data_IF_597326035560
#
_entry.id   IF_597326035560
#
_cell.length_a   1.000
_cell.length_b   1.000
_cell.length_c   1.000
_cell.angle_alpha   90.00
_cell.angle_beta   90.00
_cell.angle_gamma   90.00
#
_symmetry.space_group_name_H-M   'P 1'
#
loop_
_entity.id
_entity.type
_entity.pdbx_description
1 polymer ?
#
# COMPACT_ATOMS: atom_id res chain seq x y z
N UNK A 1 2.44 45.29 -21.14
CA UNK A 1 3.61 44.38 -22.30
C UNK A 1 4.51 43.52 -21.13
N UNK A 2 5.16 44.51 -20.25
CA UNK A 2 5.99 43.08 -19.29
C UNK A 2 4.92 41.59 -18.71
N UNK A 3 3.98 41.50 -18.73
CA UNK A 3 3.15 40.50 -18.23
C UNK A 3 3.35 39.38 -19.25
N UNK A 4 2.92 39.83 -20.46
CA UNK A 4 3.19 38.98 -21.77
C UNK A 4 4.50 39.10 -22.27
N UNK A 5 5.58 39.29 -21.89
CA UNK A 5 6.85 38.85 -22.35
C UNK A 5 7.32 38.23 -21.67
N UNK A 6 6.93 38.20 -20.19
CA UNK A 6 7.41 37.53 -18.72
C UNK A 6 7.11 35.55 -19.05
N UNK A 7 5.50 35.84 -19.76
CA UNK A 7 5.19 34.50 -20.00
C UNK A 7 5.59 34.12 -21.30
N UNK A 8 5.44 34.63 -22.33
CA UNK A 8 6.39 34.14 -23.23
C UNK A 8 7.95 33.68 -22.88
N UNK A 9 9.10 34.33 -22.09
CA UNK A 9 9.97 33.94 -21.67
C UNK A 9 9.94 32.47 -20.95
N UNK A 10 8.60 32.48 -19.80
CA UNK A 10 8.65 31.37 -19.32
C UNK A 10 8.42 29.53 -20.47
N UNK A 11 7.19 30.28 -21.04
CA UNK A 11 6.62 29.19 -22.80
C UNK A 11 8.55 28.70 -23.11
N UNK A 12 8.70 29.82 -23.76
CA UNK A 12 10.14 29.19 -24.17
C UNK A 12 11.12 28.67 -23.21
N UNK A 13 11.43 29.37 -21.88
CA UNK A 13 11.82 28.03 -21.10
C UNK A 13 11.50 26.49 -21.17
N UNK A 14 10.51 26.85 -20.66
CA UNK A 14 10.05 25.53 -20.25
C UNK A 14 9.64 24.41 -21.62
N UNK A 15 10.06 24.59 -22.85
CA UNK A 15 10.12 24.11 -23.97
C UNK A 15 11.55 23.49 -24.26
N UNK A 16 12.23 24.46 -23.93
CA UNK A 16 13.63 24.26 -23.85
C UNK A 16 13.91 23.01 -23.10
N UNK A 17 13.84 23.43 -21.68
CA UNK A 17 13.89 22.03 -20.61
C UNK A 17 13.27 21.26 -20.83
N UNK A 18 12.39 20.71 -21.63
CA UNK A 18 11.42 19.65 -22.22
C UNK A 18 12.01 18.80 -23.09
N UNK A 19 12.89 19.59 -24.41
CA UNK A 19 13.27 19.66 -25.42
C UNK A 19 15.01 18.89 -24.94
N UNK A 20 15.64 19.53 -23.90
CA UNK A 20 16.81 19.02 -23.46
C UNK A 20 16.64 17.41 -23.23
N UNK A 21 15.43 17.56 -21.79
CA UNK A 21 15.21 16.53 -21.09
C UNK A 21 15.23 15.17 -22.17
N UNK A 22 14.29 15.35 -23.08
CA UNK A 22 13.62 14.95 -24.48
C UNK A 22 14.99 13.96 -25.00
N UNK A 23 15.79 14.57 -25.40
CA UNK A 23 17.25 14.01 -25.82
C UNK A 23 17.90 12.92 -25.03
N UNK A 24 18.02 13.39 -23.68
CA UNK A 24 19.02 12.61 -22.71
C UNK A 24 17.92 11.93 -21.82
N UNK A 25 17.29 11.92 -21.50
CA UNK A 25 15.96 11.15 -20.33
C UNK A 25 15.31 10.19 -21.44
N UNK A 26 14.72 8.97 -21.66
CA UNK A 26 13.84 8.10 -21.83
C UNK A 26 12.68 8.74 -20.42
N UNK A 27 11.32 8.33 -21.42
CA UNK A 27 10.51 8.08 -20.74
C UNK A 27 9.94 7.31 -19.57
N UNK A 28 9.70 8.19 -18.15
CA UNK A 28 10.27 7.24 -16.85
C UNK A 28 11.55 6.75 -16.26
N UNK A 29 12.42 7.48 -17.12
CA UNK A 29 14.25 7.46 -16.58
C UNK A 29 13.78 8.03 -15.37
N UNK A 30 15.05 7.49 -14.26
CA UNK A 30 15.34 7.74 -12.55
C UNK A 30 16.48 8.96 -13.13
N UNK A 31 16.29 9.90 -12.81
CA UNK A 31 16.91 11.40 -12.64
C UNK A 31 17.80 11.43 -11.15
N UNK A 32 17.08 10.63 -10.34
CA UNK A 32 17.78 11.01 -8.92
C UNK A 32 17.32 9.46 -8.41
N UNK A 33 18.48 9.18 -7.30
CA UNK A 33 17.83 7.85 -7.32
C UNK A 33 16.68 7.57 -6.64
N UNK A 34 16.33 7.23 -7.15
CA UNK A 34 15.02 6.15 -7.15
C UNK A 34 14.60 4.77 -6.99
N UNK A 35 13.76 4.19 -6.65
CA UNK A 35 13.66 2.24 -6.75
C UNK A 35 12.34 2.39 -7.40
N UNK A 36 12.13 1.08 -8.48
CA UNK A 36 11.46 1.14 -8.70
C UNK A 36 11.11 -0.47 -8.48
N UNK A 37 10.68 -1.21 -7.59
CA UNK A 37 10.40 -2.44 -7.48
C UNK A 37 9.17 -3.26 -7.72
N UNK A 38 9.12 -4.20 -8.27
CA UNK A 38 7.99 -4.79 -8.85
C UNK A 38 7.58 -6.25 -8.06
N UNK A 39 6.84 -6.85 -6.95
CA UNK A 39 6.81 -8.04 -6.39
C UNK A 39 5.54 -8.79 -6.86
N UNK A 40 5.45 -9.58 -7.91
CA UNK A 40 4.85 -9.98 -8.01
C UNK A 40 3.92 -11.49 -7.78
N UNK A 41 3.95 -11.87 -6.33
CA UNK A 41 3.65 -12.71 -5.15
C UNK A 41 3.60 -11.97 -4.18
N UNK A 42 2.84 -10.58 -3.52
CA UNK A 42 2.35 -10.65 -2.16
C UNK A 42 1.25 -11.81 -1.92
N UNK A 43 1.16 -11.51 -1.04
CA UNK A 43 -0.06 -12.38 0.15
C UNK A 43 -0.91 -11.50 0.19
N UNK A 44 -2.17 -11.85 -0.09
CA UNK A 44 -3.26 -10.47 0.30
C UNK A 44 -4.31 -11.42 1.49
N UNK A 45 -4.85 -10.56 2.05
CA UNK A 45 -6.05 -11.08 3.10
C UNK A 45 -6.91 -10.28 2.88
N UNK A 46 -8.15 -10.69 2.50
CA UNK A 46 -9.53 -9.83 2.06
C UNK A 46 -10.41 -9.22 3.77
N UNK A 47 -10.63 -8.91 4.26
CA UNK A 47 -11.38 -8.42 5.44
C UNK A 47 -12.70 -8.12 5.16
N UNK A 48 -13.56 -7.81 6.06
CA UNK A 48 -15.15 -7.38 6.19
C UNK A 48 -14.25 -5.71 6.28
N UNK A 49 -15.49 -5.46 6.09
CA UNK A 49 -15.46 -3.76 5.67
C UNK A 49 -15.89 -2.79 7.12
N UNK A 50 -16.12 -3.72 8.10
CA UNK A 50 -16.59 -3.49 9.67
C UNK A 50 -15.93 -4.53 10.84
N UNK A 51 -15.34 -4.39 11.59
CA UNK A 51 -15.23 -5.06 12.73
C UNK A 51 -16.07 -4.12 14.33
N UNK A 52 -16.89 -5.09 14.68
CA UNK A 52 -17.98 -4.33 15.76
C UNK A 52 -18.58 -3.25 15.15
N UNK A 53 -19.10 -3.18 14.09
CA UNK A 53 -19.42 -1.64 13.72
C UNK A 53 -18.94 -0.58 13.52
N UNK A 54 -17.27 -0.82 13.53
CA UNK A 54 -16.08 0.41 13.05
C UNK A 54 -16.10 -0.25 12.11
N UNK A 55 -16.06 0.64 10.89
CA UNK A 55 -15.56 0.53 9.36
C UNK A 55 -13.87 0.47 9.88
N UNK A 56 -13.36 -0.63 9.28
CA UNK A 56 -11.89 -1.07 9.33
C UNK A 56 -11.12 -0.10 8.83
N UNK A 57 -11.24 0.27 7.26
CA UNK A 57 -10.51 1.69 6.62
C UNK A 57 -10.11 2.90 7.90
N UNK A 58 -10.57 3.04 8.92
CA UNK A 58 -10.31 3.97 9.71
C UNK A 58 -8.60 4.20 10.03
N UNK A 59 -8.70 2.76 10.44
CA UNK A 59 -7.86 2.87 11.02
C UNK A 59 -6.35 1.81 10.35
N UNK A 60 -7.05 1.32 9.06
CA UNK A 60 -6.23 0.36 8.02
C UNK A 60 -4.69 1.38 7.78
N UNK A 61 -4.53 2.52 7.91
CA UNK A 61 -3.38 2.80 8.02
C UNK A 61 -2.10 2.75 8.81
N UNK A 62 -2.99 2.73 10.16
CA UNK A 62 -2.19 2.27 11.26
C UNK A 62 -1.78 0.64 11.94
N UNK A 63 -2.28 -0.35 10.73
CA UNK A 63 -1.79 -1.62 10.26
C UNK A 63 -0.77 -1.75 9.66
N UNK A 64 -0.92 -0.72 8.57
CA UNK A 64 0.73 -0.86 8.13
C UNK A 64 2.03 -1.07 8.75
N UNK A 65 2.74 -2.22 8.40
CA UNK A 65 4.07 -2.12 8.88
C UNK A 65 3.87 -2.66 10.25
N UNK A 66 1.94 -3.32 11.18
CA UNK A 66 2.42 -3.97 11.91
C UNK A 66 2.13 -5.79 11.74
N UNK A 67 2.84 -6.76 13.18
CA UNK A 67 2.22 -7.37 12.87
C UNK A 67 1.00 -8.12 13.21
N UNK A 68 0.29 -9.23 12.69
CA UNK A 68 -0.80 -9.51 12.43
C UNK A 68 -0.92 -11.13 12.97
N UNK A 69 -1.75 -11.96 13.82
CA UNK A 69 -1.91 -13.07 14.06
C UNK A 69 -3.37 -13.93 13.80
N UNK A 70 -3.62 -14.74 12.97
CA UNK A 70 -4.99 -15.29 12.74
C UNK A 70 -5.04 -15.96 14.34
N UNK A 71 -6.74 -15.70 14.61
CA UNK A 71 -6.99 -16.48 15.76
C UNK A 71 -7.04 -17.86 16.25
N UNK A 72 -7.54 -18.29 14.57
CA UNK A 72 -8.02 -19.73 14.43
C UNK A 72 -6.26 -20.50 14.19
N UNK A 73 -5.76 -20.20 13.16
CA UNK A 73 -4.83 -20.67 12.10
C UNK A 73 -3.26 -20.71 13.10
N UNK A 74 -3.17 -19.26 14.03
CA UNK A 74 -2.04 -18.98 14.59
C UNK A 74 -1.26 -19.12 13.88
N UNK A 75 -1.55 -18.36 12.37
CA UNK A 75 -0.45 -18.11 11.04
C UNK A 75 -0.02 -16.36 11.82
N UNK A 76 0.96 -15.58 11.58
CA UNK A 76 1.22 -14.79 11.82
C UNK A 76 2.12 -13.67 10.44
N UNK A 77 1.93 -13.05 10.13
CA UNK A 77 2.11 -12.27 9.10
C UNK A 77 2.28 -10.47 9.44
N UNK A 78 3.78 -9.60 8.60
CA UNK A 78 3.49 -8.49 8.65
C UNK A 78 2.72 -7.93 7.47
N UNK A 79 1.73 -6.75 7.98
CA UNK A 79 0.92 -5.82 6.78
C UNK A 79 1.92 -4.96 6.30
N UNK A 80 2.00 -5.34 4.90
CA UNK A 80 3.30 -4.38 4.05
C UNK A 80 2.23 -3.35 3.39
N UNK A 81 1.27 -3.10 3.09
CA UNK A 81 0.18 -2.02 2.78
C UNK A 81 -1.23 -2.56 2.36
N UNK A 82 -1.94 -1.91 2.30
CA UNK A 82 -3.65 -1.97 1.95
C UNK A 82 -4.39 -1.43 1.07
N UNK A 83 -5.50 -1.36 0.71
CA UNK A 83 -6.46 -0.87 -0.14
C UNK A 83 -7.40 -1.15 0.12
N UNK A 84 -8.20 0.34 0.25
CA UNK A 84 -9.62 -0.06 0.31
C UNK A 84 -10.91 -0.53 -0.27
N UNK A 85 -11.53 -0.74 0.33
CA UNK A 85 -12.48 -1.43 -0.67
C UNK A 85 -13.23 -0.54 -2.03
N UNK A 86 -13.14 0.83 -1.96
CA UNK A 86 -13.55 2.02 -3.44
C UNK A 86 -12.14 1.57 -4.18
N UNK A 87 -11.06 1.05 -4.18
CA UNK A 87 -10.12 1.06 -4.75
C UNK A 87 -9.66 -0.38 -5.01
N UNK A 88 -10.44 -1.35 -4.60
CA UNK A 88 -9.89 -2.83 -4.78
C UNK A 88 -10.93 -3.17 -6.25
N UNK A 89 -10.10 -3.96 -6.82
CA UNK A 89 -11.60 -5.04 -7.70
C UNK A 89 -12.36 -5.63 -7.12
N UNK A 90 -12.22 -6.27 -5.88
CA UNK A 90 -13.05 -7.40 -5.07
C UNK A 90 -14.18 -6.62 -4.72
N UNK A 91 -13.91 -5.49 -3.93
CA UNK A 91 -14.66 -4.39 -3.10
C UNK A 91 -14.44 -4.61 -1.66
N UNK A 92 -13.94 -5.40 -1.72
CA UNK A 92 -13.20 -5.52 0.03
C UNK A 92 -12.03 -4.65 0.26
N UNK A 93 -11.34 -4.43 1.30
CA UNK A 93 -10.59 -3.79 2.33
C UNK A 93 -9.45 -5.02 2.03
N UNK A 94 -8.20 -4.73 1.99
CA UNK A 94 -7.47 -6.03 1.38
C UNK A 94 -6.48 -5.37 1.72
N UNK A 95 -5.49 -6.37 2.46
CA UNK A 95 -4.28 -6.32 3.31
C UNK A 95 -3.35 -6.91 2.44
N UNK A 96 -2.05 -6.58 1.97
CA UNK A 96 -1.02 -7.23 1.54
C UNK A 96 -0.26 -7.55 2.66
N UNK A 97 0.19 -8.92 2.79
CA UNK A 97 0.79 -9.17 3.59
C UNK A 97 2.56 -10.18 3.27
N UNK A 98 3.25 -10.02 4.13
CA UNK A 98 4.42 -11.30 4.73
C UNK A 98 4.04 -12.18 5.20
N UNK A 99 3.85 -13.45 5.47
CA UNK A 99 3.95 -14.59 6.12
C UNK A 99 5.18 -14.76 6.73
N UNK A 100 5.30 -14.37 8.14
CA UNK A 100 6.56 -15.09 9.08
C UNK A 100 6.52 -16.21 9.20
N UNK A 101 5.35 -17.06 9.65
CA UNK A 101 5.32 -17.81 10.55
C UNK A 101 4.21 -19.07 10.14
N UNK A 102 4.24 -20.25 9.22
CA UNK A 102 3.37 -20.54 9.42
C UNK A 102 2.74 -21.10 10.44
N UNK A 103 1.49 -21.77 10.64
CA UNK A 103 0.79 -22.41 11.55
C UNK A 103 1.39 -23.46 12.30
N UNK A 104 1.26 -23.07 13.78
CA UNK A 104 1.22 -24.26 14.86
C UNK A 104 0.69 -26.06 14.87
N UNK A 105 -0.63 -25.63 14.07
CA UNK A 105 -1.56 -27.03 13.98
C UNK A 105 -1.08 -27.47 12.47
N UNK A 106 0.20 -27.02 11.94
CA UNK A 106 0.51 -27.52 10.21
C UNK A 106 -0.88 -27.98 9.40
N UNK A 107 -1.71 -26.85 9.34
CA UNK A 107 -3.27 -27.14 8.62
C UNK A 107 -3.03 -26.05 7.31
N UNK A 108 -2.10 -25.01 7.76
CA UNK A 108 -2.65 -24.29 7.00
C UNK A 108 -1.03 -23.26 6.44
N UNK A 109 -0.60 -22.24 5.71
CA UNK A 109 0.62 -21.50 5.79
C UNK A 109 -0.24 -19.93 5.53
N UNK A 110 -1.60 -20.19 5.40
CA UNK A 110 -2.20 -18.61 5.67
C UNK A 110 -3.17 -18.58 6.10
N UNK A 111 -3.79 -17.24 6.64
CA UNK A 111 -4.96 -16.92 7.00
C UNK A 111 -6.09 -18.44 6.54
N UNK A 112 -6.97 -18.72 7.67
CA UNK A 112 -8.38 -19.11 7.45
C UNK A 112 -9.61 -18.08 6.81
N UNK A 113 -10.47 -18.55 5.68
CA UNK A 113 -11.54 -17.62 5.79
C UNK A 113 -12.57 -17.57 7.16
N UNK A 114 -12.51 -16.66 7.50
CA UNK A 114 -13.71 -16.47 8.30
C UNK A 114 -13.11 -15.69 9.51
N UNK A 115 -11.76 -16.06 9.86
CA UNK A 115 -11.13 -15.93 11.09
C UNK A 115 -11.04 -14.53 11.74
N UNK A 116 -10.76 -14.16 12.70
CA UNK A 116 -10.23 -12.74 13.30
C UNK A 116 -8.48 -13.02 12.85
N UNK A 117 -8.58 -11.68 12.81
CA UNK A 117 -7.32 -11.25 13.12
C UNK A 117 -6.94 -10.09 14.03
N UNK A 118 -5.64 -10.74 14.82
CA UNK A 118 -5.47 -10.32 16.24
C UNK A 118 -4.20 -9.03 15.83
N UNK A 119 -3.72 -8.08 16.66
CA UNK A 119 -2.69 -7.17 16.64
C UNK A 119 -1.74 -8.01 17.24
N UNK A 120 -0.72 -8.03 17.36
CA UNK A 120 0.63 -8.40 18.20
C UNK A 120 1.10 -7.34 18.92
N UNK A 121 0.66 -5.46 18.14
CA UNK A 121 1.37 -4.95 19.36
C UNK A 121 0.03 -3.74 19.15
N UNK A 122 -0.04 -2.81 20.40
CA UNK A 122 -1.17 -2.06 20.04
C UNK A 122 -0.73 -1.01 19.13
N UNK A 123 -2.46 -0.20 18.55
CA UNK A 123 -2.51 0.76 17.80
C UNK A 123 -3.29 1.73 18.15
N UNK A 124 -2.78 3.09 17.89
CA UNK A 124 -3.80 4.00 18.57
C UNK A 124 -4.65 4.74 17.50
N UNK A 125 -5.91 5.13 17.61
CA UNK A 125 -6.32 5.68 16.38
C UNK A 125 -7.97 6.57 16.90
N UNK A 126 -7.60 7.83 16.30
CA UNK A 126 -8.29 8.89 17.14
C UNK A 126 -8.30 8.70 18.56
N UNK A 127 -9.10 8.61 19.50
CA UNK A 127 -8.93 8.50 20.99
C UNK A 127 -9.15 6.72 21.48
N UNK A 128 -9.20 5.87 20.21
CA UNK A 128 -9.66 4.39 20.52
C UNK A 128 -8.11 3.61 20.90
N UNK A 129 -7.73 2.97 21.21
CA UNK A 129 -6.49 1.93 21.37
C UNK A 129 -6.92 0.88 21.47
N UNK A 130 -6.56 -0.06 20.24
CA UNK A 130 -7.14 -1.69 20.10
C UNK A 130 -5.44 -2.05 20.45
N UNK A 131 -5.92 -2.64 21.71
CA UNK A 131 -4.28 -3.36 22.64
C UNK A 131 -3.38 -4.70 21.74
N UNK A 132 -2.96 -4.73 22.11
CA UNK A 132 -2.12 -6.59 21.17
C UNK A 132 -2.83 -7.43 22.12
N UNK A 133 -2.96 -8.68 20.87
CA UNK A 133 -3.79 -9.28 21.17
C UNK A 133 -5.18 -9.68 21.03
N UNK A 134 -5.88 -8.26 20.77
CA UNK A 134 -7.06 -8.15 20.41
C UNK A 134 -7.79 -8.21 18.84
N UNK A 135 -8.49 -8.46 18.30
CA UNK A 135 -9.05 -8.54 17.09
C UNK A 135 -9.39 -7.09 16.67
N UNK A 136 -9.02 -6.77 15.08
CA UNK A 136 -9.23 -6.09 14.95
C UNK A 136 -10.24 -5.58 13.49
N UNK A 137 -9.71 -7.45 12.52
CA UNK A 137 -10.55 -7.36 11.54
C UNK A 137 -11.11 -8.93 11.15
N UNK A 138 -11.88 -9.46 10.60
CA UNK A 138 -12.42 -10.56 10.38
C UNK A 138 -12.27 -10.84 8.56
N UNK A 139 -11.45 -11.84 8.59
CA UNK A 139 -11.32 -12.27 7.49
C UNK A 139 -12.82 -12.52 6.84
N UNK A 140 -12.83 -12.02 5.14
CA UNK A 140 -14.34 -12.89 4.40
C UNK A 140 -14.49 -13.68 4.95
N UNK A 141 -15.63 -14.45 4.79
CA UNK A 141 -15.92 -15.81 5.03
C UNK A 141 -15.68 -17.05 3.88
N UNK A 142 -15.38 -16.52 2.71
CA UNK A 142 -15.04 -17.25 1.56
C UNK A 142 -13.66 -16.49 0.79
N UNK A 143 -12.48 -17.49 0.10
CA UNK A 143 -11.72 -16.87 -0.54
C UNK A 143 -11.17 -15.48 -0.01
N UNK A 144 -10.89 -15.52 1.78
CA UNK A 144 -10.20 -14.37 1.89
C UNK A 144 -8.56 -14.29 1.77
N UNK A 145 -8.11 -15.25 1.35
CA UNK A 145 -6.70 -15.40 0.97
C UNK A 145 -6.38 -15.36 -0.44
N UNK A 146 -5.49 -14.62 -1.49
CA UNK A 146 -4.72 -14.80 -2.55
C UNK A 146 -3.65 -14.07 -2.59
N UNK A 147 -3.11 -14.32 -3.72
CA UNK A 147 -2.20 -13.64 -4.10
C UNK A 147 -1.94 -12.10 -5.16
N UNK A 148 -1.73 -11.39 -4.36
CA UNK A 148 -1.51 -9.77 -5.85
C UNK A 148 0.09 -9.42 -6.58
N UNK A 149 0.08 -8.33 -7.61
CA UNK A 149 1.28 -8.07 -7.77
C UNK A 149 1.04 -6.57 -7.27
N UNK A 150 2.01 -6.28 -6.37
CA UNK A 150 2.57 -4.84 -6.36
C UNK A 150 3.68 -4.04 -7.03
N UNK A 151 3.88 -2.81 -7.48
CA UNK A 151 4.65 -1.61 -7.50
C UNK A 151 4.94 -1.10 -6.68
N UNK A 152 6.28 -0.91 -5.90
CA UNK A 152 6.59 -0.07 -4.86
C UNK A 152 7.07 0.82 -5.72
N UNK A 153 7.12 2.35 -5.57
CA UNK A 153 7.98 3.30 -6.01
C UNK A 153 8.44 4.01 -4.60
N UNK A 154 10.11 4.12 -4.77
CA UNK A 154 10.61 4.69 -3.98
C UNK A 154 10.55 6.81 -3.97
N UNK A 155 10.76 7.19 -3.12
CA UNK A 155 11.32 8.60 -3.23
C UNK A 155 12.31 9.37 -4.07
N UNK A 156 12.28 10.21 -4.91
CA UNK A 156 13.13 10.37 -6.22
C UNK A 156 12.63 11.21 -6.67
N UNK A 157 13.49 11.56 -8.14
CA UNK A 157 12.70 12.50 -8.87
C UNK A 157 12.69 11.45 -10.50
N UNK A 158 12.00 11.57 -11.16
CA UNK A 158 11.67 10.57 -12.56
C UNK A 158 11.14 11.48 -13.82
N UNK A 159 11.23 12.03 -14.84
CA UNK A 159 11.51 12.23 -16.08
C UNK A 159 10.53 11.62 -16.67
N UNK A 160 9.14 12.70 -16.20
CA UNK A 160 7.63 12.24 -16.92
C UNK A 160 7.00 13.23 -18.05
N UNK A 161 7.02 12.73 -19.59
CA UNK A 161 6.53 14.18 -20.53
C UNK A 161 7.00 15.31 -20.33
N UNK A 162 8.35 15.02 -20.60
CA UNK A 162 9.13 16.33 -20.32
C UNK A 162 9.19 17.41 -19.31
N UNK A 163 8.65 16.98 -17.92
CA UNK A 163 8.69 17.05 -16.87
C UNK A 163 9.35 16.22 -15.68
N UNK A 164 10.26 17.26 -14.96
CA UNK A 164 10.83 16.38 -13.58
C UNK A 164 9.68 16.40 -12.34
N UNK A 165 9.49 14.91 -12.29
CA UNK A 165 8.20 14.89 -11.19
C UNK A 165 9.24 14.24 -9.81
N UNK A 166 8.56 15.06 -8.91
CA UNK A 166 9.36 14.63 -7.58
C UNK A 166 8.22 13.37 -6.58
N UNK A 167 8.60 12.23 -6.80
CA UNK A 167 8.20 11.49 -5.73
C UNK A 167 8.32 11.70 -4.32
N UNK A 168 7.87 11.89 -3.20
CA UNK A 168 8.04 11.66 -2.00
C UNK A 168 6.98 10.60 -1.50
N UNK A 169 7.49 10.76 -0.16
CA UNK A 169 6.96 9.39 0.78
C UNK A 169 5.20 10.43 0.93
#
# INVERSE_FOLDING_TARGET
VQARELTTLQTTLQNQIEQFGDHIFREGSKVIPGQVSVQTSYYAVQVESAFFGIPVNFYADKIVGQRIKGEVSGVTAKVVNYIDESDSDTGNLTFYVQYEKSSTSFTGQTFQDGETLLLESSITYANTVISANEGFASAIPSGATGTGSAVNITEGVYYLRGNFVRVAE
#
